data_IF_442369461466
#
_entry.id   IF_442369461466
#
_cell.length_a   1.000
_cell.length_b   1.000
_cell.length_c   1.000
_cell.angle_alpha   90.00
_cell.angle_beta   90.00
_cell.angle_gamma   90.00
#
_symmetry.space_group_name_H-M   'P 1'
#
loop_
_entity.id
_entity.type
_entity.pdbx_description
1 polymer ?
#
# COMPACT_ATOMS: atom_id res chain seq x y z
N UNK A 1 -13.47 -5.21 -18.77
CA UNK A 1 -14.33 -4.70 -19.35
C UNK A 1 -14.36 -4.84 -20.34
N UNK A 2 -15.52 -5.31 -20.70
CA UNK A 2 -15.81 -5.75 -22.18
C UNK A 2 -16.98 -5.14 -22.89
N UNK A 3 -16.38 -4.74 -24.20
CA UNK A 3 -17.03 -3.51 -24.77
C UNK A 3 -18.32 -4.18 -25.57
N UNK A 4 -18.25 -5.62 -25.70
CA UNK A 4 -19.73 -6.46 -26.26
C UNK A 4 -20.74 -5.74 -25.50
N UNK A 5 -21.25 -5.84 -24.62
CA UNK A 5 -22.12 -5.72 -23.68
C UNK A 5 -22.72 -4.47 -23.05
N UNK A 6 -23.49 -3.99 -22.71
CA UNK A 6 -24.03 -3.33 -21.21
C UNK A 6 -23.90 -1.98 -22.09
N UNK A 7 -23.60 -1.17 -20.67
CA UNK A 7 -23.36 0.48 -21.11
C UNK A 7 -22.55 0.99 -22.02
N UNK A 8 -21.39 0.59 -22.12
CA UNK A 8 -20.66 0.79 -22.96
C UNK A 8 -21.01 0.58 -24.52
N UNK A 9 -21.26 -0.96 -24.88
CA UNK A 9 -22.08 -0.68 -26.06
C UNK A 9 -23.20 0.15 -27.00
N UNK A 10 -23.87 0.58 -25.76
CA UNK A 10 -25.22 1.65 -25.82
C UNK A 10 -24.42 2.63 -26.02
N UNK A 11 -23.68 3.23 -25.56
CA UNK A 11 -22.93 4.82 -25.37
C UNK A 11 -22.03 4.92 -26.82
N UNK A 12 -21.36 3.45 -27.03
CA UNK A 12 -20.34 3.37 -28.52
C UNK A 12 -21.85 3.91 -29.50
N UNK A 13 -23.07 3.27 -29.13
CA UNK A 13 -23.38 2.83 -30.71
C UNK A 13 -24.58 4.63 -30.95
N UNK A 14 -24.73 5.13 -30.07
CA UNK A 14 -24.92 6.76 -30.14
C UNK A 14 -24.30 7.37 -31.24
N UNK A 15 -22.94 7.07 -31.29
CA UNK A 15 -21.96 7.74 -31.99
C UNK A 15 -22.41 7.30 -33.43
N UNK A 16 -22.20 5.81 -33.61
CA UNK A 16 -21.99 4.92 -34.95
C UNK A 16 -23.42 5.55 -35.40
N UNK A 17 -24.53 5.87 -34.37
CA UNK A 17 -25.76 6.31 -35.65
C UNK A 17 -25.56 7.58 -35.87
N UNK A 18 -25.28 8.38 -34.91
CA UNK A 18 -24.91 10.07 -35.26
C UNK A 18 -23.87 9.99 -36.98
N UNK A 19 -23.02 8.96 -36.80
CA UNK A 19 -22.18 9.10 -37.79
C UNK A 19 -22.72 8.33 -39.08
N UNK A 20 -23.78 7.62 -39.04
CA UNK A 20 -24.68 7.25 -40.10
C UNK A 20 -25.50 8.18 -40.60
N UNK A 21 -26.41 8.84 -39.90
CA UNK A 21 -26.71 9.98 -40.02
C UNK A 21 -25.86 11.71 -40.74
N UNK A 22 -24.62 11.34 -41.08
CA UNK A 22 -23.91 12.21 -41.47
C UNK A 22 -23.61 13.32 -40.51
N UNK A 23 -23.73 13.63 -39.25
CA UNK A 23 -23.64 14.17 -38.28
C UNK A 23 -22.33 14.36 -37.38
N UNK A 24 -21.96 15.33 -37.21
CA UNK A 24 -20.43 16.03 -36.94
C UNK A 24 -20.22 15.74 -35.68
N UNK A 25 -19.15 14.66 -34.71
CA UNK A 25 -19.24 14.39 -33.31
C UNK A 25 -17.57 14.77 -33.30
N UNK A 26 -17.28 15.69 -32.25
CA UNK A 26 -16.03 15.96 -31.51
C UNK A 26 -15.31 14.88 -31.31
N UNK A 27 -16.42 14.27 -30.60
CA UNK A 27 -15.33 12.92 -29.98
C UNK A 27 -14.87 12.07 -30.66
N UNK A 28 -15.39 12.02 -32.17
CA UNK A 28 -14.84 11.03 -33.19
C UNK A 28 -13.48 11.48 -33.87
N UNK A 29 -13.45 12.64 -33.63
CA UNK A 29 -12.20 13.39 -34.30
C UNK A 29 -10.82 12.83 -34.19
N UNK A 30 -10.79 12.18 -33.08
CA UNK A 30 -9.56 11.58 -33.10
C UNK A 30 -9.51 10.60 -32.08
N UNK A 31 -8.90 9.58 -31.67
CA UNK A 31 -8.55 8.70 -30.97
C UNK A 31 -8.81 9.06 -29.31
N UNK A 32 -7.71 10.18 -29.54
CA UNK A 32 -7.51 10.55 -27.69
C UNK A 32 -9.12 11.17 -27.71
N UNK A 33 -9.43 11.96 -28.32
CA UNK A 33 -10.63 12.50 -28.13
C UNK A 33 -12.32 11.21 -27.76
N UNK A 34 -11.80 9.94 -28.05
CA UNK A 34 -12.90 8.90 -28.32
C UNK A 34 -12.42 8.35 -27.13
N UNK A 35 -11.21 8.25 -26.45
CA UNK A 35 -10.73 7.58 -25.27
C UNK A 35 -11.19 8.39 -23.89
N UNK A 36 -11.06 9.31 -24.38
CA UNK A 36 -11.17 10.58 -23.27
C UNK A 36 -12.46 10.52 -22.96
N UNK A 37 -13.99 10.68 -24.29
CA UNK A 37 -14.89 10.57 -23.99
C UNK A 37 -15.72 9.22 -23.36
N UNK A 38 -15.01 7.75 -23.47
CA UNK A 38 -15.15 6.40 -23.26
C UNK A 38 -14.94 6.46 -22.16
N UNK A 39 -13.80 6.44 -21.33
CA UNK A 39 -13.29 6.27 -19.90
C UNK A 39 -13.96 7.01 -19.28
N UNK A 40 -14.41 8.38 -19.22
CA UNK A 40 -15.48 9.56 -18.81
C UNK A 40 -16.96 8.66 -18.50
N UNK A 41 -17.71 8.37 -19.42
CA UNK A 41 -18.72 7.49 -19.71
C UNK A 41 -18.58 6.23 -19.12
N UNK A 42 -17.72 5.57 -18.67
CA UNK A 42 -17.78 4.56 -18.33
C UNK A 42 -17.14 4.37 -17.00
N UNK A 43 -16.63 5.57 -16.57
CA UNK A 43 -16.46 5.62 -15.15
C UNK A 43 -17.74 5.14 -14.54
N UNK A 44 -17.43 4.57 -12.76
CA UNK A 44 -18.42 4.67 -12.33
C UNK A 44 -18.29 5.54 -11.15
N UNK A 45 -18.61 6.95 -10.65
CA UNK A 45 -18.43 8.05 -10.09
C UNK A 45 -19.00 7.50 -8.64
N UNK A 46 -19.99 6.94 -8.75
CA UNK A 46 -20.71 5.99 -7.20
C UNK A 46 -19.78 4.98 -6.54
N UNK A 47 -19.37 4.19 -7.33
CA UNK A 47 -18.25 3.28 -7.34
C UNK A 47 -17.40 3.65 -6.50
N UNK A 48 -16.30 4.41 -7.34
CA UNK A 48 -15.03 5.85 -6.68
C UNK A 48 -15.98 5.95 -5.20
N UNK A 49 -16.42 6.70 -5.29
CA UNK A 49 -16.74 7.40 -3.81
C UNK A 49 -17.57 6.50 -2.87
N UNK A 50 -17.94 5.40 -2.74
CA UNK A 50 -17.46 3.97 -1.99
C UNK A 50 -16.32 3.57 -1.99
N UNK A 51 -15.55 3.64 -2.99
CA UNK A 51 -14.11 2.86 -2.23
C UNK A 51 -13.26 4.18 -2.06
N UNK A 52 -13.46 5.17 -2.00
CA UNK A 52 -12.66 6.13 -1.42
C UNK A 52 -13.36 6.22 0.24
N UNK A 53 -14.24 5.77 0.28
CA UNK A 53 -15.25 6.17 1.85
C UNK A 53 -14.64 4.61 2.44
N UNK A 54 -14.61 3.54 1.96
CA UNK A 54 -14.12 2.40 2.15
C UNK A 54 -12.27 2.47 2.63
N UNK A 55 -11.70 3.22 1.75
CA UNK A 55 -10.05 3.56 1.95
C UNK A 55 -10.13 3.82 3.46
N UNK A 56 -10.61 5.45 3.68
CA UNK A 56 -11.04 6.21 4.46
C UNK A 56 -10.98 5.62 5.55
N UNK A 57 -11.70 4.59 6.07
CA UNK A 57 -12.32 3.42 7.10
C UNK A 57 -11.60 2.37 7.05
N UNK A 58 -10.66 2.25 6.11
CA UNK A 58 -9.94 0.93 6.53
C UNK A 58 -8.83 1.13 7.35
N UNK A 59 -8.87 0.16 8.86
CA UNK A 59 -7.90 0.35 9.50
C UNK A 59 -7.15 -1.00 9.45
N UNK A 60 -5.58 -1.40 10.22
CA UNK A 60 -4.75 -2.37 9.88
C UNK A 60 -5.36 -3.15 11.19
N UNK A 61 -5.89 -4.20 11.00
CA UNK A 61 -6.47 -5.14 12.84
C UNK A 61 -5.66 -6.05 12.58
N UNK A 62 -5.59 -6.64 11.40
CA UNK A 62 -4.58 -8.13 11.70
C UNK A 62 -2.71 -7.67 11.08
N UNK A 63 -2.66 -8.08 10.70
CA UNK A 63 -1.15 -8.15 9.78
C UNK A 63 -0.85 -7.48 8.89
N UNK A 64 0.04 -6.48 8.60
CA UNK A 64 -0.28 -5.60 7.52
C UNK A 64 -0.03 -6.04 6.02
N UNK A 65 0.29 -7.32 6.19
CA UNK A 65 0.26 -7.96 4.70
C UNK A 65 -1.50 -8.28 4.51
N UNK A 66 -2.51 -9.13 5.17
CA UNK A 66 -3.84 -8.63 5.30
C UNK A 66 -4.38 -7.34 4.81
N UNK A 67 -4.13 -6.09 5.60
CA UNK A 67 -4.37 -4.93 5.23
C UNK A 67 -4.19 -4.36 4.12
N UNK A 68 -3.25 -4.86 3.35
CA UNK A 68 -2.45 -4.32 2.10
C UNK A 68 -3.63 -5.14 0.92
N UNK A 69 -3.87 -6.92 1.16
CA UNK A 69 -4.63 -7.00 0.36
C UNK A 69 -6.01 -6.48 0.58
N UNK A 70 -6.80 -6.06 1.13
CA UNK A 70 -8.08 -5.15 1.40
C UNK A 70 -7.61 -3.62 0.89
N UNK A 71 -6.53 -3.45 0.75
CA UNK A 71 -6.71 -1.86 0.05
C UNK A 71 -6.33 -1.84 -1.42
N UNK A 72 -5.62 -2.75 -1.81
CA UNK A 72 -5.48 -3.37 -3.44
C UNK A 72 -6.79 -3.11 -4.13
N UNK A 73 -7.45 -4.65 -3.29
CA UNK A 73 -8.71 -4.82 -3.61
C UNK A 73 -9.49 -3.53 -3.66
N UNK A 74 -9.75 -2.37 -2.91
CA UNK A 74 -10.28 -1.28 -3.02
C UNK A 74 -9.88 -0.52 -3.94
N UNK A 75 -8.36 0.27 -3.91
CA UNK A 75 -7.62 1.19 -4.80
C UNK A 75 -8.20 0.43 -6.36
N UNK A 76 -8.26 -0.75 -6.07
CA UNK A 76 -8.50 -1.08 -8.03
C UNK A 76 -9.59 -0.26 -8.74
N UNK A 77 -10.76 0.29 -7.70
CA UNK A 77 -11.87 0.85 -8.40
C UNK A 77 -11.72 2.23 -8.30
N UNK A 78 -10.39 2.92 -8.07
CA UNK A 78 -9.74 4.05 -8.08
C UNK A 78 -8.27 4.14 -9.30
N UNK A 79 -8.39 5.46 -10.23
CA UNK A 79 -7.78 6.06 -10.60
C UNK A 79 -6.31 7.08 -9.84
N UNK A 80 -6.41 6.60 -9.00
CA UNK A 80 -5.26 7.58 -7.89
C UNK A 80 -4.08 6.93 -8.93
N UNK A 81 -3.18 8.21 -8.14
CA UNK A 81 -1.76 8.34 -8.70
C UNK A 81 -1.06 7.44 -7.37
N UNK A 82 0.25 6.83 -7.43
CA UNK A 82 1.14 5.91 -6.28
C UNK A 82 1.24 6.84 -5.02
N UNK A 83 1.40 8.32 -5.29
CA UNK A 83 1.64 9.19 -4.02
C UNK A 83 0.56 9.14 -3.36
N UNK A 84 -1.12 9.41 -4.30
CA UNK A 84 -2.11 9.50 -3.61
C UNK A 84 -2.35 8.16 -2.75
N UNK A 85 -2.69 6.90 -3.09
CA UNK A 85 -2.45 5.72 -2.46
C UNK A 85 -1.20 5.54 -1.70
N UNK A 86 -0.22 5.96 -1.52
CA UNK A 86 0.95 6.13 -0.34
C UNK A 86 0.43 6.68 0.75
N UNK A 87 -0.42 7.63 0.26
CA UNK A 87 -0.89 9.29 1.51
C UNK A 87 -1.92 8.30 2.27
N UNK A 88 -2.81 7.66 1.16
CA UNK A 88 -3.85 6.95 2.14
C UNK A 88 -3.70 5.43 2.97
N UNK A 89 -2.70 5.19 2.39
CA UNK A 89 -2.08 3.60 2.80
C UNK A 89 -1.68 3.72 3.90
N UNK A 90 -0.71 4.82 4.30
CA UNK A 90 0.35 5.43 5.74
C UNK A 90 -1.16 5.57 6.51
N UNK A 91 -2.45 5.86 6.19
CA UNK A 91 -3.30 6.45 7.46
C UNK A 91 -4.04 5.34 8.30
N UNK A 92 -4.23 3.97 7.44
CA UNK A 92 -4.81 2.83 7.67
C UNK A 92 -3.76 2.56 8.82
N UNK A 93 -2.69 2.68 9.06
CA UNK A 93 -1.57 1.50 10.09
C UNK A 93 -1.83 1.86 11.44
N UNK A 94 -1.31 1.07 12.19
CA UNK A 94 -1.42 0.56 13.76
C UNK A 94 -0.67 2.00 14.46
N UNK A 95 -0.74 2.48 14.94
CA UNK A 95 0.64 3.61 15.51
C UNK A 95 1.89 3.48 15.62
N UNK A 96 2.07 2.29 16.32
CA UNK A 96 3.36 1.94 16.45
C UNK A 96 4.07 1.62 15.21
N UNK A 97 3.22 0.73 14.24
CA UNK A 97 3.87 0.84 12.13
C UNK A 97 3.72 1.94 11.57
N UNK A 98 3.06 2.84 11.54
CA UNK A 98 2.94 4.08 11.64
C UNK A 98 4.33 4.66 11.69
N UNK A 99 4.76 5.41 13.20
CA UNK A 99 5.74 5.66 13.30
C UNK A 99 6.69 5.09 12.91
N UNK A 100 7.17 4.06 13.10
CA UNK A 100 8.42 3.17 12.18
C UNK A 100 8.59 3.38 10.64
N UNK A 101 7.26 3.72 10.12
CA UNK A 101 7.49 3.60 8.60
C UNK A 101 7.58 4.97 8.29
N UNK A 102 7.27 6.12 9.43
CA UNK A 102 7.64 7.78 8.88
C UNK A 102 8.83 7.88 9.32
N UNK A 103 9.36 7.55 9.91
CA UNK A 103 10.82 7.30 10.32
C UNK A 103 11.78 6.70 8.91
N UNK A 104 11.33 5.77 9.15
CA UNK A 104 12.11 5.19 7.46
C UNK A 104 12.03 5.65 5.98
N UNK A 105 10.69 5.99 6.16
CA UNK A 105 10.72 7.04 5.02
C UNK A 105 11.23 8.43 4.72
N UNK A 106 11.36 8.52 6.60
CA UNK A 106 12.63 9.95 6.02
C UNK A 106 13.85 10.31 5.47
N UNK A 107 14.31 8.61 5.19
CA UNK A 107 15.46 8.51 4.67
C UNK A 107 15.94 7.96 3.64
N UNK A 108 13.92 7.58 3.00
CA UNK A 108 14.43 6.93 1.77
C UNK A 108 13.21 7.41 0.80
N UNK A 109 13.51 7.52 -0.44
CA UNK A 109 12.72 8.45 -1.28
C UNK A 109 11.87 6.97 -2.09
N UNK A 110 10.75 6.68 -1.33
CA UNK A 110 9.80 5.20 -2.20
C UNK A 110 8.57 5.79 -2.85
N UNK A 111 8.67 5.73 -4.14
CA UNK A 111 7.84 6.63 -4.82
C UNK A 111 6.81 5.74 -5.30
N UNK A 112 6.53 4.00 -5.10
CA UNK A 112 5.62 3.43 -5.57
C UNK A 112 4.95 2.79 -4.73
N UNK A 113 3.74 2.20 -4.80
CA UNK A 113 2.44 1.90 -3.68
C UNK A 113 3.33 0.43 -3.62
N UNK A 114 3.51 -0.41 -3.95
CA UNK A 114 4.48 -1.87 -3.57
C UNK A 114 5.46 -1.96 -2.90
N UNK A 115 6.16 -0.96 -3.50
CA UNK A 115 7.64 -0.51 -2.05
C UNK A 115 7.05 -0.27 -0.94
N UNK A 116 5.80 0.47 -0.94
CA UNK A 116 5.61 1.09 0.48
C UNK A 116 4.84 0.16 1.11
N UNK A 117 3.93 -0.50 0.64
CA UNK A 117 3.53 -1.89 0.96
C UNK A 117 4.75 -2.86 1.47
N UNK A 118 5.72 -3.25 0.88
CA UNK A 118 6.87 -4.04 1.27
C UNK A 118 7.32 -3.85 2.55
N UNK A 119 7.33 -2.29 2.39
CA UNK A 119 8.04 -2.03 3.87
C UNK A 119 7.28 -2.03 4.92
N UNK A 120 6.11 -1.53 5.05
CA UNK A 120 5.52 -2.01 5.94
C UNK A 120 5.19 -2.86 6.41
N UNK A 121 4.81 -3.64 5.07
CA UNK A 121 4.91 -5.12 5.77
C UNK A 121 6.17 -5.81 6.99
N UNK A 122 7.20 -5.57 6.48
CA UNK A 122 8.60 -6.09 7.18
C UNK A 122 8.42 -5.05 8.75
N UNK A 123 8.13 -3.66 8.39
CA UNK A 123 8.60 -3.15 9.99
C UNK A 123 7.06 -4.11 10.86
N UNK A 124 6.13 -4.30 9.96
CA UNK A 124 5.04 -5.12 10.91
C UNK A 124 5.24 -6.45 11.61
N UNK A 125 5.79 -7.07 10.63
CA UNK A 125 6.71 -8.56 10.87
C UNK A 125 7.80 -8.68 12.46
N UNK A 126 8.39 -7.37 11.70
CA UNK A 126 9.69 -7.42 12.81
C UNK A 126 9.14 -6.44 14.19
N UNK A 127 8.39 -6.21 14.21
CA UNK A 127 7.76 -5.28 15.29
C UNK A 127 6.66 -6.54 16.00
N UNK A 128 6.37 -7.56 14.95
CA UNK A 128 5.58 -8.89 15.96
C UNK A 128 6.74 -9.80 16.52
N UNK A 129 7.67 -9.96 15.79
CA UNK A 129 9.09 -10.86 16.06
C UNK A 129 9.14 -10.06 17.57
N UNK A 130 9.74 -8.49 17.51
CA UNK A 130 10.29 -8.93 19.04
C UNK A 130 9.38 -8.85 20.13
N UNK A 131 8.00 -8.62 19.54
CA UNK A 131 7.30 -8.97 20.71
C UNK A 131 6.90 -10.36 20.99
N UNK A 132 7.21 -10.96 20.41
CA UNK A 132 7.61 -12.74 20.84
C UNK A 132 8.41 -12.77 21.21
N UNK A 133 9.64 -12.15 21.28
CA UNK A 133 10.82 -12.70 21.56
C UNK A 133 10.70 -11.58 23.42
N UNK A 134 10.51 -10.87 23.35
CA UNK A 134 9.93 -10.28 25.26
C UNK A 134 9.45 -10.41 25.66
N UNK A 135 8.32 -11.68 24.95
CA UNK A 135 7.27 -13.04 25.74
C UNK A 135 8.29 -14.23 25.97
N UNK A 136 8.96 -14.52 25.44
CA UNK A 136 10.14 -15.93 25.63
C UNK A 136 10.74 -15.23 26.83
N UNK A 137 11.12 -14.06 27.68
CA UNK A 137 11.47 -13.57 28.86
C UNK A 137 11.12 -14.07 29.71
N UNK A 138 11.80 -15.13 30.61
CA UNK A 138 10.83 -15.03 31.52
C UNK A 138 10.62 -14.15 32.50
N UNK A 139 8.85 -14.14 33.07
CA UNK A 139 8.55 -13.37 33.84
C UNK A 139 10.14 -14.03 35.10
N UNK A 140 10.39 -12.59 35.61
CA UNK A 140 10.98 -13.45 36.70
C UNK A 140 10.01 -13.70 38.14
N UNK A 141 9.60 -15.15 37.99
CA UNK A 141 8.89 -15.52 39.03
C UNK A 141 9.50 -15.63 40.35
N UNK A 142 8.92 -14.96 41.25
CA UNK A 142 9.15 -14.70 42.39
C UNK A 142 11.10 -15.48 43.24
N UNK A 143 11.73 -14.50 42.63
CA UNK A 143 12.74 -15.23 43.45
C UNK A 143 13.59 -14.21 44.19
N UNK A 144 13.17 -14.04 45.26
CA UNK A 144 13.87 -12.28 46.34
C UNK A 144 15.59 -12.66 45.44
N UNK A 145 16.04 -12.37 44.89
CA UNK A 145 16.91 -11.86 44.46
C UNK A 145 17.32 -11.22 43.30
N UNK A 146 17.24 -9.97 43.87
CA UNK A 146 16.89 -8.49 43.64
C UNK A 146 17.80 -8.65 41.86
N UNK A 147 17.12 -8.24 40.58
CA UNK A 147 17.13 -7.97 39.40
C UNK A 147 17.25 -6.30 39.82
N UNK A 148 17.57 -5.82 39.85
CA UNK A 148 17.63 -3.72 40.05
C UNK A 148 16.66 -3.73 38.73
N UNK A 149 15.79 -2.63 39.18
CA UNK A 149 15.26 -2.24 37.89
C UNK A 149 15.94 -1.20 36.41
N UNK A 150 16.63 -1.71 36.61
CA UNK A 150 18.41 -1.00 35.59
C UNK A 150 18.64 -2.25 35.14
N UNK A 151 18.77 -3.32 35.57
CA UNK A 151 18.76 -4.64 34.41
C UNK A 151 17.90 -5.07 34.02
N UNK A 152 16.46 -4.73 34.22
CA UNK A 152 15.44 -5.48 33.81
C UNK A 152 15.19 -4.33 32.12
N UNK A 153 15.44 -3.11 32.90
CA UNK A 153 15.69 -1.83 31.57
C UNK A 153 16.82 -2.16 30.24
N UNK A 154 18.04 -3.11 31.08
CA UNK A 154 18.75 -3.20 30.09
C UNK A 154 18.31 -3.95 29.20
N UNK A 155 17.99 -5.25 29.81
CA UNK A 155 17.72 -5.86 28.96
C UNK A 155 16.29 -5.68 27.76
N UNK A 156 15.22 -5.29 28.13
CA UNK A 156 14.30 -4.52 27.33
C UNK A 156 15.12 -3.59 26.17
N UNK A 157 15.97 -2.62 26.48
CA UNK A 157 16.74 -1.80 25.93
C UNK A 157 17.28 -2.81 24.99
N UNK A 158 18.41 -3.93 25.08
CA UNK A 158 18.96 -4.78 24.28
C UNK A 158 18.28 -5.43 23.28
N UNK A 159 16.97 -5.78 23.43
CA UNK A 159 16.09 -6.44 22.91
C UNK A 159 15.45 -5.81 22.07
N UNK A 160 14.94 -4.47 22.15
CA UNK A 160 14.82 -3.76 21.45
C UNK A 160 15.96 -2.63 20.59
N UNK A 161 17.15 -2.95 20.73
CA UNK A 161 18.16 -2.51 19.86
C UNK A 161 18.59 -3.92 18.77
N UNK A 162 18.68 -5.21 19.92
CA UNK A 162 18.67 -6.42 18.60
C UNK A 162 17.75 -6.12 18.06
N UNK A 163 16.04 -6.23 17.73
CA UNK A 163 15.24 -5.54 17.13
C UNK A 163 15.43 -4.75 15.69
N UNK A 164 16.01 -3.52 16.25
CA UNK A 164 16.21 -2.70 15.10
C UNK A 164 17.50 -2.50 14.43
N UNK A 165 18.63 -3.02 14.52
CA UNK A 165 19.58 -3.79 13.58
C UNK A 165 19.08 -4.93 12.70
N UNK A 166 18.55 -6.14 13.28
CA UNK A 166 17.53 -6.77 12.33
C UNK A 166 16.66 -6.37 11.40
N UNK A 167 16.07 -5.32 11.45
CA UNK A 167 14.96 -4.48 10.64
C UNK A 167 16.21 -3.67 10.03
N UNK A 168 17.36 -3.00 10.30
CA UNK A 168 18.21 -2.23 9.63
C UNK A 168 18.90 -3.02 8.29
N UNK A 169 19.27 -4.79 8.71
CA UNK A 169 19.78 -5.58 7.56
C UNK A 169 18.86 -6.16 7.13
N UNK A 170 17.49 -6.26 7.64
CA UNK A 170 16.57 -6.78 6.61
C UNK A 170 16.46 -5.62 5.62
N UNK A 171 16.26 -4.55 5.99
CA UNK A 171 15.98 -3.20 4.82
C UNK A 171 16.93 -3.14 3.98
N UNK A 172 18.48 -3.49 4.77
CA UNK A 172 19.16 -3.19 3.13
C UNK A 172 19.42 -4.44 2.77
N UNK A 173 18.75 -5.53 3.15
CA UNK A 173 19.12 -6.54 2.15
C UNK A 173 18.06 -6.24 0.92
N UNK A 174 16.60 -6.12 1.48
CA UNK A 174 16.04 -5.69 0.88
C UNK A 174 15.86 -4.56 -0.44
N UNK A 175 17.00 -3.43 0.26
CA UNK A 175 16.79 -2.40 -0.72
C UNK A 175 18.20 -3.23 -1.81
N UNK A 176 18.90 -3.97 -1.17
CA UNK A 176 20.22 -4.34 -2.37
C UNK A 176 19.27 -5.53 -3.33
N UNK A 177 18.42 -6.34 -3.16
CA UNK A 177 17.06 -7.12 -3.84
C UNK A 177 16.93 -6.21 -4.83
N UNK A 178 15.89 -5.46 -4.51
CA UNK A 178 15.03 -4.41 -5.29
C UNK A 178 15.99 -3.39 -5.94
N UNK A 179 17.13 -3.01 -5.92
CA UNK A 179 18.02 -2.21 -6.55
C UNK A 179 18.53 -3.50 -7.92
N UNK A 180 18.65 -4.52 -7.49
CA UNK A 180 19.68 -6.15 -8.56
C UNK A 180 18.42 -6.36 -8.97
N UNK A 181 16.72 -6.07 -9.48
CA UNK A 181 15.39 -6.33 -10.04
C UNK A 181 15.56 -5.05 -11.12
N UNK A 182 15.62 -3.99 -10.68
CA UNK A 182 15.68 -2.50 -11.65
C UNK A 182 17.16 -2.88 -12.78
N UNK A 183 18.27 -2.94 -12.28
CA UNK A 183 19.58 -2.67 -13.49
C UNK A 183 19.34 -3.94 -14.29
N UNK A 184 18.40 -5.13 -14.09
CA UNK A 184 18.33 -5.92 -15.13
C UNK A 184 17.11 -5.63 -15.90
N UNK A 185 15.75 -4.33 -15.50
CA UNK A 185 14.72 -4.46 -16.96
C UNK A 185 15.10 -3.17 -17.66
N UNK A 186 16.43 -2.62 -17.40
CA UNK A 186 16.90 -1.19 -18.11
C UNK A 186 18.06 -2.09 -19.15
N UNK A 187 18.01 -2.98 -18.87
CA UNK A 187 19.15 -3.85 -20.22
C UNK A 187 19.10 -4.78 -20.56
N UNK A 188 17.78 -4.36 -21.39
CA UNK A 188 17.15 -5.02 -22.68
C UNK A 188 16.06 -4.64 -23.52
#
# INVERSE_FOLDING_TARGET
MNLKEGRPKKWGQIYLEKLLDGAHEPILESWDAFEAAFLRNSSNPAAAQVAERRLRNLKQSRAASNYATDFRIIASKLEWSDAALIAAFRQGHKAEVRSKLIKFTLHKNITTLDEFISTACLIDDTLFEARQELRKIPTPLHQPHVLHKEDLAILSQEACRNSAARLGNALSAEISRINGKNARMDGA
#
